data_IF_593090298935
#
_entry.id   IF_593090298935
#
_cell.length_a   1.000
_cell.length_b   1.000
_cell.length_c   1.000
_cell.angle_alpha   90.00
_cell.angle_beta   90.00
_cell.angle_gamma   90.00
#
_symmetry.space_group_name_H-M   'P 1'
#
loop_
_entity.id
_entity.type
_entity.pdbx_description
1 polymer ?
#
# COMPACT_ATOMS: atom_id res chain seq x y z
N UNK A 1 23.19 -3.02 75.74
CA UNK A 1 21.87 -3.51 75.60
C UNK A 1 21.68 -2.99 74.32
N UNK A 2 22.72 -3.02 73.16
CA UNK A 2 22.38 -2.19 71.77
C UNK A 2 22.58 -2.51 70.65
N UNK A 3 23.00 -3.85 70.50
CA UNK A 3 23.52 -4.60 69.08
C UNK A 3 22.43 -5.75 69.05
N UNK A 4 21.93 -5.82 69.06
CA UNK A 4 20.83 -7.30 69.47
C UNK A 4 19.83 -7.01 68.31
N UNK A 5 19.07 -5.80 69.04
CA UNK A 5 17.94 -5.21 68.30
C UNK A 5 17.79 -4.80 66.50
N UNK A 6 19.26 -4.22 66.55
CA UNK A 6 19.37 -3.90 64.90
C UNK A 6 19.51 -5.45 64.04
N UNK A 7 19.92 -6.15 64.27
CA UNK A 7 20.09 -7.47 63.85
C UNK A 7 18.44 -7.93 63.72
N UNK A 8 17.53 -7.91 64.60
CA UNK A 8 16.22 -8.16 64.31
C UNK A 8 15.79 -7.37 63.90
N UNK A 9 16.25 -6.47 63.09
CA UNK A 9 14.90 -5.64 62.24
C UNK A 9 15.30 -5.56 61.13
N UNK A 10 16.90 -5.65 60.54
CA UNK A 10 17.44 -6.49 59.24
C UNK A 10 16.38 -7.50 59.13
N UNK A 11 16.15 -8.54 59.72
CA UNK A 11 15.76 -9.81 59.51
C UNK A 11 14.42 -9.86 58.91
N UNK A 12 13.48 -8.86 59.70
CA UNK A 12 12.49 -8.72 59.73
C UNK A 12 11.74 -7.67 58.54
N UNK A 13 12.71 -6.82 57.79
CA UNK A 13 12.70 -6.36 56.43
C UNK A 13 12.86 -7.18 55.33
N UNK A 14 13.78 -7.84 55.74
CA UNK A 14 14.52 -8.93 54.34
C UNK A 14 13.25 -10.04 54.13
N UNK A 15 12.67 -10.49 55.29
CA UNK A 15 11.33 -11.57 55.19
C UNK A 15 10.11 -10.68 54.46
N UNK A 16 10.19 -9.40 54.81
CA UNK A 16 8.96 -8.72 54.39
C UNK A 16 9.14 -8.53 52.80
N UNK A 17 10.53 -8.30 52.41
CA UNK A 17 10.42 -8.12 51.17
C UNK A 17 10.32 -9.40 50.44
N UNK A 18 11.19 -10.40 50.57
CA UNK A 18 10.93 -11.90 50.20
C UNK A 18 9.38 -11.95 49.92
N UNK A 19 8.48 -12.26 50.81
CA UNK A 19 7.64 -11.92 51.18
C UNK A 19 6.44 -11.41 50.08
N UNK A 20 6.84 -10.29 49.52
CA UNK A 20 6.30 -9.50 48.67
C UNK A 20 6.56 -9.81 47.44
N UNK A 21 8.28 -9.87 47.45
CA UNK A 21 8.30 -11.01 45.78
C UNK A 21 7.78 -12.11 45.48
N UNK A 22 7.36 -12.82 46.61
CA UNK A 22 7.12 -14.41 45.97
C UNK A 22 5.69 -14.02 45.86
N UNK A 23 4.57 -13.14 46.63
CA UNK A 23 3.37 -12.47 46.66
C UNK A 23 3.18 -12.20 44.97
N UNK A 24 4.19 -11.00 44.69
CA UNK A 24 3.99 -10.79 43.39
C UNK A 24 4.39 -11.57 42.22
N UNK A 25 5.16 -13.00 42.42
CA UNK A 25 5.25 -13.98 41.43
C UNK A 25 4.16 -14.59 41.40
N UNK A 26 3.18 -14.91 42.49
CA UNK A 26 2.50 -15.89 42.85
C UNK A 26 0.74 -15.08 42.13
N UNK A 27 0.62 -13.91 42.47
CA UNK A 27 -0.27 -13.06 41.40
C UNK A 27 0.37 -13.15 40.06
N UNK A 28 1.21 -12.77 39.63
CA UNK A 28 1.72 -12.90 37.84
C UNK A 28 1.48 -14.03 37.58
N UNK A 29 1.80 -14.98 38.15
CA UNK A 29 1.72 -16.80 37.65
C UNK A 29 0.04 -17.21 37.19
N UNK A 30 -0.49 -16.71 38.24
CA UNK A 30 -2.02 -16.82 38.52
C UNK A 30 -2.37 -15.90 37.52
N UNK A 31 -2.35 -14.91 36.60
CA UNK A 31 -2.92 -13.98 36.03
C UNK A 31 -2.11 -14.79 34.32
N UNK A 32 -1.02 -15.35 34.36
CA UNK A 32 -0.83 -16.26 33.57
C UNK A 32 -1.70 -17.67 33.14
N UNK A 33 -2.09 -17.94 34.01
CA UNK A 33 -2.41 -18.90 34.32
C UNK A 33 -4.14 -18.82 33.89
N UNK A 34 -4.99 -17.80 34.16
CA UNK A 34 -5.83 -17.64 33.72
C UNK A 34 -5.91 -16.89 32.28
N UNK A 35 -5.21 -16.70 31.67
CA UNK A 35 -5.10 -15.59 30.39
C UNK A 35 -5.20 -17.20 29.59
N UNK A 36 -4.40 -18.06 29.68
CA UNK A 36 -4.03 -19.68 29.30
C UNK A 36 -5.55 -20.11 29.42
N UNK A 37 -6.35 -20.19 30.45
CA UNK A 37 -7.43 -20.87 30.47
C UNK A 37 -8.36 -19.85 29.32
N UNK A 38 -8.18 -19.05 29.89
CA UNK A 38 -9.30 -18.23 29.02
C UNK A 38 -9.40 -18.52 27.27
N UNK A 39 -8.06 -18.11 26.73
CA UNK A 39 -7.46 -18.32 25.39
C UNK A 39 -8.08 -20.38 25.58
N UNK A 40 -7.56 -21.05 26.21
CA UNK A 40 -8.05 -22.44 25.98
C UNK A 40 -10.01 -22.60 25.83
N UNK A 41 -10.51 -21.71 26.73
CA UNK A 41 -12.17 -21.45 26.80
C UNK A 41 -12.58 -21.06 25.34
N UNK A 42 -11.60 -20.28 25.27
CA UNK A 42 -12.10 -19.35 23.58
C UNK A 42 -11.81 -20.63 22.30
N UNK A 43 -11.15 -20.97 22.55
CA UNK A 43 -10.81 -22.49 21.49
C UNK A 43 -11.88 -23.39 21.63
N UNK A 44 -11.48 -24.02 22.65
CA UNK A 44 -12.95 -25.17 22.67
C UNK A 44 -14.53 -24.95 22.43
N UNK A 45 -15.08 -23.37 22.26
CA UNK A 45 -16.33 -22.97 22.21
C UNK A 45 -16.64 -22.67 20.23
N UNK A 46 -15.14 -22.74 19.69
CA UNK A 46 -15.21 -22.73 18.49
C UNK A 46 -14.89 -23.81 17.72
N UNK A 47 -15.13 -25.12 18.21
CA UNK A 47 -14.80 -26.34 17.78
C UNK A 47 -16.27 -27.50 17.39
N UNK A 48 -17.36 -26.38 17.72
CA UNK A 48 -18.57 -26.60 17.41
C UNK A 48 -19.68 -25.74 16.63
N UNK A 49 -19.60 -26.35 15.06
CA UNK A 49 -20.44 -25.95 14.30
C UNK A 49 -20.57 -26.71 13.10
N UNK A 50 -21.13 -27.41 12.40
CA UNK A 50 -21.33 -28.47 11.21
C UNK A 50 -21.62 -27.61 10.02
N UNK A 51 -21.06 -27.58 9.30
CA UNK A 51 -21.27 -26.48 7.95
C UNK A 51 -20.75 -27.61 6.78
N UNK A 52 -20.22 -28.64 7.04
CA UNK A 52 -20.16 -29.53 5.92
C UNK A 52 -20.65 -30.72 5.12
N UNK A 53 -21.98 -30.16 4.48
CA UNK A 53 -23.12 -31.50 3.91
C UNK A 53 -24.01 -30.97 2.80
N UNK A 54 -23.56 -30.84 1.98
CA UNK A 54 -24.39 -30.71 0.64
C UNK A 54 -23.65 -30.53 -0.70
N UNK A 55 -22.63 -31.28 -0.80
CA UNK A 55 -22.11 -31.16 -2.62
C UNK A 55 -22.80 -32.51 -2.96
N UNK A 56 -24.13 -33.20 -3.12
CA UNK A 56 -24.44 -34.58 -3.60
C UNK A 56 -23.74 -34.27 -5.04
N UNK A 57 -22.73 -35.29 -5.35
CA UNK A 57 -22.12 -36.38 -6.26
C UNK A 57 -23.35 -36.80 -7.03
N UNK A 58 -23.99 -36.31 -8.32
CA UNK A 58 -24.71 -37.40 -8.98
C UNK A 58 -23.73 -37.81 -10.24
N UNK A 59 -23.11 -38.91 -10.13
CA UNK A 59 -22.34 -39.61 -11.27
C UNK A 59 -23.79 -39.88 -12.08
N UNK A 60 -23.31 -39.48 -13.71
CA UNK A 60 -23.73 -40.04 -14.74
C UNK A 60 -23.83 -41.31 -15.27
N UNK A 61 -25.26 -42.24 -15.18
CA UNK A 61 -25.72 -43.28 -15.89
C UNK A 61 -25.77 -42.79 -17.60
N UNK A 62 -24.53 -43.27 -18.54
CA UNK A 62 -24.99 -43.23 -20.09
C UNK A 62 -25.97 -44.12 -20.48
N UNK A 63 -26.94 -44.17 -20.92
CA UNK A 63 -27.55 -45.05 -22.59
C UNK A 63 -27.34 -43.90 -23.28
N UNK A 64 -26.84 -44.71 -24.31
CA UNK A 64 -27.06 -44.05 -25.86
C UNK A 64 -28.51 -43.60 -26.60
N UNK A 65 -28.32 -42.49 -27.39
CA UNK A 65 -29.01 -42.64 -28.48
C UNK A 65 -28.63 -41.17 -29.22
N UNK A 66 -28.28 -41.16 -30.18
CA UNK A 66 -27.90 -40.02 -30.74
C UNK A 66 -29.04 -38.80 -31.68
N UNK A 67 -29.15 -37.57 -31.00
CA UNK A 67 -29.76 -36.61 -32.43
C UNK A 67 -28.93 -35.22 -32.34
N UNK A 68 -28.70 -34.74 -33.21
CA UNK A 68 -28.42 -33.19 -33.35
C UNK A 68 -28.85 -31.76 -33.09
N UNK A 69 -29.07 -32.06 -31.93
CA UNK A 69 -29.74 -30.09 -32.19
C UNK A 69 -28.91 -29.39 -31.13
N UNK A 70 -28.84 -27.77 -31.69
CA UNK A 70 -27.96 -27.03 -30.87
C UNK A 70 -28.60 -26.42 -30.09
N UNK A 71 -28.13 -26.45 -28.87
CA UNK A 71 -28.88 -26.04 -27.50
C UNK A 71 -27.85 -24.24 -27.40
N UNK A 72 -28.74 -23.05 -27.60
CA UNK A 72 -28.31 -21.49 -27.17
C UNK A 72 -28.39 -21.96 -25.74
N UNK A 73 -26.96 -22.11 -24.95
CA UNK A 73 -27.47 -21.87 -23.36
C UNK A 73 -27.41 -20.64 -23.21
N UNK A 74 -28.49 -19.61 -23.36
CA UNK A 74 -28.56 -18.58 -22.87
C UNK A 74 -28.62 -19.06 -21.65
N UNK A 75 -27.31 -18.23 -20.78
CA UNK A 75 -27.12 -17.63 -19.68
C UNK A 75 -27.92 -16.80 -19.23
N UNK A 76 -28.93 -16.58 -18.48
CA UNK A 76 -29.31 -15.48 -17.47
C UNK A 76 -28.33 -15.01 -16.63
N UNK A 77 -27.79 -13.87 -17.26
CA UNK A 77 -26.56 -13.02 -16.50
C UNK A 77 -27.70 -11.89 -15.64
N UNK A 78 -28.39 -12.50 -14.38
CA UNK A 78 -28.74 -11.76 -13.61
C UNK A 78 -27.82 -10.37 -13.44
N UNK A 79 -28.38 -9.08 -14.29
CA UNK A 79 -27.34 -8.01 -14.18
C UNK A 79 -27.25 -7.62 -12.88
N UNK A 80 -26.87 -7.98 -11.79
CA UNK A 80 -26.52 -7.10 -10.54
C UNK A 80 -26.37 -6.20 -10.57
N UNK A 81 -27.21 -5.01 -11.01
CA UNK A 81 -27.01 -3.75 -10.84
C UNK A 81 -26.55 -3.19 -9.26
N UNK A 82 -25.01 -3.67 -8.64
CA UNK A 82 -24.91 -3.16 -7.82
C UNK A 82 -23.06 -3.25 -7.75
N UNK A 83 -23.08 -1.88 -8.75
CA UNK A 83 -22.10 -0.87 -8.77
C UNK A 83 -22.08 0.50 -9.51
N UNK A 84 -22.30 1.08 -8.15
CA UNK A 84 -23.20 2.44 -8.20
C UNK A 84 -21.72 3.20 -8.75
N UNK A 85 -22.07 3.82 -9.87
CA UNK A 85 -21.10 4.73 -10.37
C UNK A 85 -20.65 5.60 -9.30
N UNK A 86 -19.20 5.00 -9.35
CA UNK A 86 -18.94 6.45 -7.77
C UNK A 86 -18.66 8.09 -8.89
N UNK A 87 -19.47 8.75 -8.96
CA UNK A 87 -19.67 10.04 -9.66
C UNK A 87 -17.96 10.83 -9.58
N UNK A 88 -17.31 11.04 -10.62
CA UNK A 88 -16.36 11.72 -10.61
C UNK A 88 -16.27 12.67 -9.79
N UNK A 89 -15.81 12.74 -8.51
CA UNK A 89 -15.72 13.88 -7.45
C UNK A 89 -14.62 15.00 -7.29
N UNK A 90 -14.23 15.53 -8.68
CA UNK A 90 -13.65 16.42 -8.87
C UNK A 90 -13.75 17.81 -8.75
N UNK A 91 -13.20 18.42 -7.65
CA UNK A 91 -13.58 19.83 -7.24
C UNK A 91 -13.57 20.63 -8.60
N UNK A 92 -14.64 21.75 -8.62
CA UNK A 92 -14.50 22.64 -9.82
C UNK A 92 -13.70 23.10 -9.51
N UNK A 93 -12.91 23.50 -11.35
CA UNK A 93 -12.04 24.37 -11.64
C UNK A 93 -12.36 26.11 -11.35
N UNK A 94 -11.03 27.03 -10.95
CA UNK A 94 -11.15 27.69 -11.26
C UNK A 94 -12.23 28.87 -10.95
N UNK A 95 -12.47 28.51 -9.41
CA UNK A 95 -13.55 29.18 -8.70
C UNK A 95 -13.33 29.41 -7.07
N UNK A 96 -13.80 30.58 -6.59
CA UNK A 96 -13.31 30.98 -5.26
C UNK A 96 -13.25 29.90 -4.53
N UNK A 97 -12.57 30.02 -3.29
CA UNK A 97 -12.42 29.03 -2.20
C UNK A 97 -13.73 28.92 -1.52
N UNK A 98 -15.11 29.94 -1.43
CA UNK A 98 -15.98 30.02 -1.28
C UNK A 98 -17.18 29.18 -1.23
N UNK A 99 -16.82 29.03 -2.92
CA UNK A 99 -17.80 27.90 -3.69
C UNK A 99 -16.97 26.85 -3.69
N UNK A 100 -15.92 26.68 -3.88
CA UNK A 100 -15.48 25.12 -3.37
C UNK A 100 -15.48 24.49 -2.33
N UNK A 101 -15.49 25.07 -1.31
CA UNK A 101 -16.09 24.89 -0.08
C UNK A 101 -17.52 24.32 0.25
N UNK A 102 -18.34 24.97 -0.24
CA UNK A 102 -19.80 25.23 -0.49
C UNK A 102 -20.39 23.59 -1.44
N UNK A 103 -19.76 23.57 -2.74
CA UNK A 103 -19.31 22.48 -3.34
C UNK A 103 -19.40 21.17 -2.85
N UNK A 104 -17.76 20.88 -2.01
CA UNK A 104 -17.09 19.99 -1.06
C UNK A 104 -18.16 19.98 0.14
N UNK A 105 -18.91 20.28 0.88
CA UNK A 105 -19.87 20.45 1.85
C UNK A 105 -20.73 19.67 1.29
N UNK A 106 -21.60 20.27 0.11
CA UNK A 106 -22.53 19.39 -0.51
C UNK A 106 -22.28 17.70 -0.97
N UNK A 107 -21.70 17.73 -1.58
CA UNK A 107 -20.69 16.86 -1.70
C UNK A 107 -19.88 15.80 -1.12
N UNK A 108 -19.73 16.18 0.55
CA UNK A 108 -19.34 15.07 1.40
C UNK A 108 -19.80 14.28 1.65
N UNK A 109 -20.97 13.85 1.90
CA UNK A 109 -21.96 12.72 1.87
C UNK A 109 -21.23 11.62 0.68
N UNK A 110 -20.71 11.72 -0.03
CA UNK A 110 -20.41 11.34 -1.29
C UNK A 110 -19.05 10.52 -1.48
N UNK A 111 -18.57 11.79 -0.42
CA UNK A 111 -16.91 10.43 -0.59
C UNK A 111 -16.71 9.30 0.44
N UNK A 112 -17.16 8.17 0.02
CA UNK A 112 -17.15 6.72 0.76
C UNK A 112 -15.85 6.62 1.44
N UNK A 113 -14.91 7.31 0.94
CA UNK A 113 -13.43 6.96 2.01
C UNK A 113 -13.73 8.48 3.41
N UNK A 114 -14.05 9.28 3.19
CA UNK A 114 -14.15 10.13 4.34
C UNK A 114 -15.20 9.47 5.08
N UNK A 115 -16.52 9.04 4.62
CA UNK A 115 -17.39 8.04 5.67
C UNK A 115 -16.82 7.54 7.12
N UNK A 116 -17.07 7.64 8.25
CA UNK A 116 -16.40 6.86 9.75
C UNK A 116 -16.82 5.54 9.10
N UNK A 117 -15.62 4.34 8.83
CA UNK A 117 -16.15 3.06 8.55
C UNK A 117 -16.25 2.63 9.81
N UNK A 118 -17.40 3.27 10.81
CA UNK A 118 -17.66 1.85 11.74
C UNK A 118 -18.87 1.16 11.60
N UNK A 119 -18.02 0.27 10.52
CA UNK A 119 -19.06 -1.11 10.57
C UNK A 119 -18.51 -2.30 11.58
N UNK A 120 -19.35 -2.73 12.02
CA UNK A 120 -19.10 -3.82 13.38
C UNK A 120 -19.29 -4.97 12.46
N UNK A 121 -19.05 -5.02 11.18
CA UNK A 121 -18.72 -6.52 10.79
C UNK A 121 -17.25 -6.85 10.26
N UNK A 122 -16.58 -5.57 9.99
CA UNK A 122 -15.07 -5.63 9.97
C UNK A 122 -14.67 -6.07 11.15
N UNK A 123 -13.78 -6.69 11.24
CA UNK A 123 -12.57 -6.86 11.85
C UNK A 123 -11.53 -5.97 12.27
N UNK A 124 -11.57 -5.16 13.43
CA UNK A 124 -10.71 -3.66 13.16
C UNK A 124 -9.92 -4.07 12.15
N UNK A 125 -9.72 -2.76 11.53
CA UNK A 125 -8.83 -2.56 10.52
C UNK A 125 -7.48 -3.19 10.64
N UNK A 126 -6.72 -3.04 12.00
CA UNK A 126 -5.58 -3.28 12.12
C UNK A 126 -5.47 -4.80 12.44
N UNK A 127 -6.58 -5.73 13.10
CA UNK A 127 -6.64 -6.78 13.00
C UNK A 127 -6.49 -7.88 12.01
N UNK A 128 -7.05 -7.01 10.76
CA UNK A 128 -6.71 -7.51 9.65
C UNK A 128 -5.39 -7.54 9.26
N UNK A 129 -5.19 -6.52 9.19
CA UNK A 129 -3.45 -5.81 9.00
C UNK A 129 -2.21 -6.45 9.32
N UNK A 130 -3.15 -6.87 10.69
CA UNK A 130 -1.69 -7.53 11.55
C UNK A 130 -2.05 -9.40 11.14
N UNK A 131 -3.24 -9.61 10.94
CA UNK A 131 -3.30 -10.99 10.85
C UNK A 131 -2.52 -11.63 9.28
N UNK A 132 -2.20 -10.58 8.27
CA UNK A 132 -1.60 -10.40 7.08
C UNK A 132 -0.76 -10.60 7.27
N UNK A 133 -0.28 -9.39 8.46
CA UNK A 133 1.36 -9.49 8.74
C UNK A 133 2.24 -10.93 9.14
N UNK A 134 1.24 -11.79 9.68
CA UNK A 134 1.70 -13.14 10.40
C UNK A 134 2.20 -14.31 9.55
N UNK A 135 1.94 -14.12 8.41
CA UNK A 135 2.05 -15.35 6.82
C UNK A 135 3.84 -14.72 7.32
N UNK A 136 4.92 -14.53 7.65
CA UNK A 136 6.17 -15.24 7.58
C UNK A 136 6.93 -14.25 6.17
N UNK A 137 7.04 -13.02 6.38
CA UNK A 137 6.82 -12.11 4.61
C UNK A 137 8.53 -11.85 4.92
N UNK A 138 9.27 -11.73 3.59
CA UNK A 138 10.17 -11.64 3.74
C UNK A 138 10.28 -9.77 3.29
N UNK A 139 9.84 -9.23 3.23
CA UNK A 139 9.76 -7.97 3.03
C UNK A 139 8.07 -7.56 3.15
N UNK A 140 7.45 -6.37 3.61
CA UNK A 140 6.07 -5.95 3.73
C UNK A 140 6.13 -5.09 2.78
N UNK A 141 5.13 -5.00 1.90
CA UNK A 141 4.62 -3.98 0.83
C UNK A 141 3.59 -3.71 1.04
N UNK A 142 3.13 -2.61 0.69
CA UNK A 142 1.76 -1.77 0.24
C UNK A 142 1.86 -0.96 -0.66
N UNK A 143 0.25 -0.94 -1.37
CA UNK A 143 0.08 -0.01 -2.46
C UNK A 143 -1.48 0.91 -1.81
N UNK A 144 -2.00 1.54 -2.38
CA UNK A 144 -2.99 2.35 -2.63
C UNK A 144 -3.64 2.65 -3.74
N UNK A 145 -5.08 2.02 -3.67
CA UNK A 145 -6.07 1.75 -4.53
C UNK A 145 -7.31 2.92 -4.66
N UNK A 146 -7.68 4.19 -4.49
CA UNK A 146 -8.90 4.86 -4.14
C UNK A 146 -10.22 4.77 -5.06
N UNK A 147 -9.65 4.72 -6.70
CA UNK A 147 -10.40 4.13 -7.97
C UNK A 147 -11.23 3.16 -7.89
N UNK A 148 -11.91 3.03 -8.50
CA UNK A 148 -13.22 2.00 -8.96
C UNK A 148 -12.56 0.58 -9.21
N UNK A 149 -12.64 -0.65 -8.77
CA UNK A 149 -11.68 -1.50 -9.56
C UNK A 149 -11.84 -2.28 -10.50
N UNK A 150 -12.99 -1.53 -11.14
CA UNK A 150 -13.05 -1.46 -12.77
C UNK A 150 -11.95 -0.75 -13.66
N UNK A 151 -11.52 -0.16 -13.05
CA UNK A 151 -10.40 1.21 -13.77
C UNK A 151 -8.94 0.41 -13.58
N UNK A 152 -8.87 -0.85 -12.67
CA UNK A 152 -7.70 -1.16 -12.34
C UNK A 152 -7.63 -1.98 -13.40
N UNK A 153 -6.47 -1.78 -14.20
CA UNK A 153 -5.94 -2.43 -15.35
C UNK A 153 -4.91 -3.57 -15.72
N UNK A 154 -4.55 -3.91 -17.07
CA UNK A 154 -3.40 -4.71 -16.79
C UNK A 154 -2.24 -3.76 -16.84
N UNK A 155 -2.00 -2.52 -16.71
CA UNK A 155 -1.19 -1.89 -16.14
C UNK A 155 -0.99 -1.57 -14.78
N UNK A 156 -1.82 -1.73 -14.38
CA UNK A 156 -1.91 -1.75 -12.84
C UNK A 156 -1.56 -2.74 -12.01
N UNK A 157 -1.98 -3.71 -12.77
CA UNK A 157 -1.76 -5.40 -12.38
C UNK A 157 0.09 -5.59 -12.12
N UNK A 158 0.48 -5.30 -13.99
CA UNK A 158 1.98 -5.85 -13.98
C UNK A 158 2.86 -4.97 -13.07
N UNK A 159 2.51 -4.09 -12.28
CA UNK A 159 3.19 -3.47 -11.02
C UNK A 159 3.35 -4.67 -10.23
N UNK A 160 2.35 -5.45 -9.84
CA UNK A 160 2.51 -6.32 -8.65
C UNK A 160 2.65 -7.83 -9.40
N UNK A 161 2.41 -8.26 -10.63
CA UNK A 161 3.52 -9.07 -10.95
C UNK A 161 4.94 -9.18 -11.11
N UNK A 162 5.60 -7.99 -11.77
CA UNK A 162 7.18 -7.60 -11.73
C UNK A 162 7.14 -7.76 -10.29
N UNK A 163 6.33 -6.93 -9.14
CA UNK A 163 6.97 -7.01 -7.81
C UNK A 163 7.17 -8.56 -7.13
N UNK A 164 5.92 -9.47 -7.28
CA UNK A 164 6.59 -10.74 -7.17
C UNK A 164 7.32 -11.36 -7.98
N UNK A 165 7.99 -11.26 -9.03
CA UNK A 165 9.14 -11.46 -9.81
C UNK A 165 10.68 -11.76 -9.08
N UNK A 166 10.54 -10.56 -8.73
CA UNK A 166 12.08 -10.10 -8.05
C UNK A 166 11.53 -10.56 -6.61
N UNK A 167 10.25 -10.37 -5.67
CA UNK A 167 10.05 -10.72 -4.54
C UNK A 167 8.75 -11.55 -4.19
N UNK A 168 9.81 -12.91 -4.57
CA UNK A 168 8.73 -14.01 -4.30
C UNK A 168 7.85 -14.34 -2.90
N UNK A 169 9.23 -14.54 -1.63
CA UNK A 169 8.57 -14.55 -0.23
C UNK A 169 7.87 -13.22 0.27
N UNK A 170 7.54 -11.80 -0.75
CA UNK A 170 6.99 -10.48 -0.27
C UNK A 170 5.67 -10.89 0.42
N UNK A 171 5.11 -9.98 0.93
CA UNK A 171 3.39 -9.86 1.05
C UNK A 171 3.06 -8.36 0.54
N UNK A 172 2.13 -8.05 -0.32
CA UNK A 172 1.88 -6.85 -0.80
C UNK A 172 0.24 -6.70 -0.01
N UNK A 173 -0.04 -5.47 0.65
CA UNK A 173 -1.08 -5.38 0.90
C UNK A 173 -1.87 -3.97 0.54
N UNK A 174 -3.25 -4.07 -0.37
CA UNK A 174 -3.94 -3.08 -1.03
C UNK A 174 -4.45 -2.26 -0.32
N UNK A 175 -4.29 -0.78 0.16
CA UNK A 175 -5.46 -0.52 0.73
C UNK A 175 -6.43 0.15 -0.52
N UNK A 176 -7.74 -0.55 -0.18
CA UNK A 176 -8.79 -0.35 -1.13
C UNK A 176 -10.24 -0.97 -1.11
N UNK A 177 -11.05 -0.19 -1.01
CA UNK A 177 -12.21 -0.57 -0.61
C UNK A 177 -12.75 -1.15 -1.81
N UNK A 178 -12.58 -1.15 -3.37
CA UNK A 178 -13.37 -1.06 -4.54
C UNK A 178 -12.67 -2.74 -4.51
N UNK A 179 -11.14 -2.91 -4.60
CA UNK A 179 -10.31 -3.97 -4.55
C UNK A 179 -10.85 -5.08 -3.65
N UNK A 180 -11.53 -4.57 -2.59
CA UNK A 180 -11.95 -5.70 -1.21
C UNK A 180 -13.29 -6.40 -1.69
N UNK A 181 -13.16 -6.59 -2.86
CA UNK A 181 -14.33 -6.96 -3.63
C UNK A 181 -14.68 -8.42 -4.20
N UNK A 182 -15.78 -9.04 -4.98
CA UNK A 182 -15.28 -9.95 -5.30
C UNK A 182 -14.43 -9.81 -6.66
N UNK A 183 -14.88 -8.03 -7.35
CA UNK A 183 -14.25 -8.01 -8.87
C UNK A 183 -13.12 -7.64 -8.35
N UNK A 184 -12.30 -7.69 -7.51
CA UNK A 184 -11.22 -7.12 -6.96
C UNK A 184 -10.58 -8.60 -6.31
N UNK A 185 -10.94 -9.54 -6.20
CA UNK A 185 -10.56 -10.96 -5.62
C UNK A 185 -10.65 -11.11 -6.94
N UNK A 186 -11.01 -10.86 -8.15
CA UNK A 186 -11.18 -11.90 -9.88
C UNK A 186 -9.35 -10.97 -10.09
N UNK A 187 -9.43 -10.27 -10.17
CA UNK A 187 -8.34 -9.27 -10.87
C UNK A 187 -7.24 -9.18 -9.91
N UNK A 188 -6.90 -9.83 -8.35
CA UNK A 188 -5.88 -10.87 -8.01
C UNK A 188 -5.48 -12.13 -7.95
N UNK A 189 -6.72 -12.76 -8.80
CA UNK A 189 -6.50 -14.36 -8.52
C UNK A 189 -5.41 -14.88 -9.39
N UNK A 190 -4.86 -14.26 -10.50
CA UNK A 190 -3.76 -14.87 -10.63
C UNK A 190 -2.28 -14.79 -10.08
N UNK A 191 -2.41 -13.91 -9.08
CA UNK A 191 -1.15 -13.80 -8.57
C UNK A 191 -1.36 -14.79 -7.39
N UNK A 192 -2.83 -14.95 -6.66
CA UNK A 192 -2.88 -16.61 -5.50
C UNK A 192 -2.88 -17.34 -6.04
N UNK A 193 -3.39 -17.51 -7.56
CA UNK A 193 -3.15 -18.59 -8.04
C UNK A 193 -1.89 -19.51 -8.08
N UNK A 194 -0.52 -18.58 -7.94
CA UNK A 194 0.50 -19.08 -7.62
C UNK A 194 1.22 -18.84 -6.55
N UNK A 195 0.14 -18.52 -5.43
CA UNK A 195 0.80 -18.86 -3.96
C UNK A 195 1.52 -17.45 -3.66
N UNK A 196 1.32 -16.12 -4.38
CA UNK A 196 1.77 -15.25 -3.65
C UNK A 196 0.62 -14.51 -2.47
N UNK A 197 1.64 -13.80 -1.73
CA UNK A 197 0.85 -13.50 -0.49
C UNK A 197 0.91 -11.75 -0.88
N UNK A 198 -0.94 -11.81 -1.40
CA UNK A 198 -1.27 -10.30 -1.57
C UNK A 198 -2.51 -10.25 -1.17
N UNK A 199 -3.21 -9.48 -0.71
CA UNK A 199 -4.36 -8.92 -0.05
C UNK A 199 -5.10 -7.00 -0.37
N UNK A 200 -6.27 -7.05 -0.27
CA UNK A 200 -7.24 -5.80 -0.38
C UNK A 200 -7.86 -5.69 0.67
N UNK A 201 -7.44 -4.70 1.61
CA UNK A 201 -8.11 -4.02 2.90
C UNK A 201 -8.73 -2.68 2.70
N UNK A 202 -10.12 -2.28 2.99
CA UNK A 202 -10.78 -1.31 3.08
C UNK A 202 -9.64 -0.37 4.44
N UNK A 203 -9.13 0.51 3.72
CA UNK A 203 -8.51 1.68 4.69
C UNK A 203 -9.70 2.02 5.60
N UNK A 204 -8.94 2.24 7.28
CA UNK A 204 -9.72 3.25 8.29
C UNK A 204 -9.01 4.46 8.65
N UNK A 205 -9.25 5.21 7.82
CA UNK A 205 -8.87 6.76 7.85
C UNK A 205 -8.52 7.39 9.13
N UNK A 206 -9.69 7.22 10.14
CA UNK A 206 -9.53 8.03 11.59
C UNK A 206 -8.30 6.91 12.32
N UNK A 207 -8.27 5.36 12.10
CA UNK A 207 -7.61 4.42 13.07
C UNK A 207 -6.23 4.51 12.21
N UNK A 208 -5.87 5.28 10.77
CA UNK A 208 -4.64 5.54 10.64
C UNK A 208 -3.98 7.01 10.94
N UNK A 209 -4.86 7.99 10.96
CA UNK A 209 -4.04 8.67 11.72
C UNK A 209 -4.44 9.46 13.10
N UNK A 210 -4.78 8.07 13.82
CA UNK A 210 -4.89 8.37 15.09
C UNK A 210 -3.94 8.11 16.06
N UNK A 211 -3.85 9.54 17.17
CA UNK A 211 -2.36 10.16 18.07
C UNK A 211 -0.86 10.56 16.89
N UNK A 212 -1.31 11.09 15.65
CA UNK A 212 -0.65 12.21 14.86
C UNK A 212 -1.06 13.24 14.91
N UNK A 213 -0.67 14.50 14.19
CA UNK A 213 -0.19 15.75 13.78
C UNK A 213 -1.52 15.56 12.69
N UNK A 214 -2.07 14.60 11.73
CA UNK A 214 -2.61 14.67 10.88
C UNK A 214 -4.04 14.59 10.77
N UNK A 215 -4.15 13.97 12.35
CA UNK A 215 -5.54 13.85 12.86
C UNK A 215 -6.34 15.04 12.63
N UNK A 216 -5.93 16.22 13.25
CA UNK A 216 -6.95 17.04 12.96
C UNK A 216 -6.83 17.99 12.06
N UNK A 217 -5.92 17.69 10.69
CA UNK A 217 -6.38 17.72 9.49
C UNK A 217 -7.96 16.90 8.57
N UNK A 218 -7.49 15.42 9.41
CA UNK A 218 -8.84 14.58 8.80
C UNK A 218 -10.12 14.84 9.25
N UNK A 219 -10.54 15.77 10.84
CA UNK A 219 -11.42 16.01 11.46
C UNK A 219 -12.01 16.94 10.61
N UNK A 220 -10.73 18.41 10.18
CA UNK A 220 -10.77 19.09 9.62
C UNK A 220 -11.74 19.51 8.17
N UNK A 221 -11.01 18.29 7.35
CA UNK A 221 -11.64 17.51 5.97
C UNK A 221 -12.90 17.04 6.27
N UNK A 222 -13.28 16.50 7.08
CA UNK A 222 -14.65 15.19 7.53
C UNK A 222 -15.78 16.24 8.03
N UNK A 223 -15.31 16.83 8.57
CA UNK A 223 -16.83 18.48 8.83
C UNK A 223 -16.45 19.33 7.74
N UNK A 224 -16.17 19.55 6.94
CA UNK A 224 -16.26 20.25 5.87
C UNK A 224 -15.80 21.99 6.60
N UNK A 225 -14.90 22.05 7.02
CA UNK A 225 -14.37 22.71 8.07
C UNK A 225 -12.98 23.28 7.63
N UNK A 226 -12.46 22.74 6.51
CA UNK A 226 -10.97 22.71 5.85
C UNK A 226 -11.61 22.50 4.17
N UNK A 227 -10.68 23.74 3.55
CA UNK A 227 -10.73 23.07 2.00
C UNK A 227 -9.71 22.34 1.26
N UNK A 228 -10.35 21.19 0.67
CA UNK A 228 -10.05 20.46 0.19
C UNK A 228 -8.91 20.98 -1.35
N UNK A 229 -9.10 21.58 -1.63
CA UNK A 229 -8.27 22.53 -2.68
C UNK A 229 -8.93 21.95 -3.99
N UNK A 230 -8.28 22.38 -5.73
CA UNK A 230 -9.16 22.22 -6.98
C UNK A 230 -8.42 20.56 -7.11
N UNK A 231 -6.57 20.04 -6.26
CA UNK A 231 -7.02 18.69 -6.91
C UNK A 231 -7.41 17.61 -5.72
N UNK A 232 -8.16 16.40 -6.70
CA UNK A 232 -9.03 15.59 -6.29
C UNK A 232 -8.30 14.87 -4.71
N UNK A 233 -9.38 15.01 -4.20
CA UNK A 233 -9.06 15.16 -2.48
C UNK A 233 -8.49 13.23 -2.48
N UNK A 234 -8.86 12.66 -3.70
CA UNK A 234 -8.42 11.22 -3.51
C UNK A 234 -7.09 11.19 -3.36
N UNK A 235 -6.16 12.02 -4.10
CA UNK A 235 -4.77 11.86 -4.47
C UNK A 235 -4.10 12.63 -3.27
N UNK A 236 -5.01 13.54 -2.44
CA UNK A 236 -4.28 13.84 -1.53
C UNK A 236 -4.41 13.12 -0.12
N UNK A 237 -6.01 12.42 -0.11
CA UNK A 237 -5.78 11.02 0.99
C UNK A 237 -4.79 9.86 0.55
N UNK A 238 -4.31 9.50 -0.68
CA UNK A 238 -3.33 8.97 -1.00
C UNK A 238 -1.89 9.00 -0.24
N UNK A 239 -1.45 10.48 -0.66
CA UNK A 239 -0.43 11.14 0.25
C UNK A 239 -0.51 10.83 1.84
N UNK A 240 -1.58 11.16 2.37
CA UNK A 240 -1.68 10.87 3.80
C UNK A 240 -1.55 9.47 4.07
N UNK A 241 -2.23 8.75 3.51
CA UNK A 241 -2.53 7.13 3.66
C UNK A 241 -0.94 6.68 3.45
N UNK A 242 -0.09 7.11 2.58
CA UNK A 242 1.34 6.49 2.65
C UNK A 242 2.15 6.76 3.41
N UNK A 243 1.80 7.99 4.25
CA UNK A 243 3.11 8.17 5.52
C UNK A 243 2.61 7.73 6.89
N UNK A 244 1.23 7.61 6.85
CA UNK A 244 0.66 7.23 8.14
C UNK A 244 0.66 5.77 8.10
N UNK A 245 0.42 4.62 7.19
CA UNK A 245 0.59 4.02 7.04
C UNK A 245 2.03 3.32 7.37
N UNK A 246 3.31 3.89 6.36
CA UNK A 246 4.67 3.81 7.32
C UNK A 246 4.85 4.16 8.48
N UNK A 247 4.33 5.35 9.18
CA UNK A 247 4.78 5.13 10.77
C UNK A 247 3.79 4.23 11.46
N UNK A 248 2.56 4.00 11.15
CA UNK A 248 1.79 2.76 11.73
C UNK A 248 2.44 1.48 11.75
N UNK A 249 3.04 0.77 10.54
CA UNK A 249 3.10 -0.75 10.42
C UNK A 249 4.90 -0.79 9.67
N UNK A 250 5.31 0.64 9.17
CA UNK A 250 6.75 0.23 8.41
C UNK A 250 6.25 -0.03 7.02
N UNK A 251 7.69 -0.93 6.41
CA UNK A 251 7.38 -1.47 5.37
C UNK A 251 7.76 -0.83 4.03
N UNK A 252 7.21 -0.65 3.17
CA UNK A 252 7.37 -0.70 1.42
C UNK A 252 5.91 0.06 1.27
N UNK A 253 6.26 1.59 0.57
CA UNK A 253 5.63 1.52 0.15
C UNK A 253 5.42 2.00 -1.42
N UNK A 254 4.73 1.59 -2.56
CA UNK A 254 4.52 2.09 -3.83
C UNK A 254 3.55 2.14 -4.36
N UNK A 255 3.85 3.23 -5.09
CA UNK A 255 2.68 3.74 -6.03
C UNK A 255 2.41 2.49 -7.22
N UNK A 256 1.19 2.64 -7.69
CA UNK A 256 0.86 1.27 -8.80
C UNK A 256 0.96 1.11 -10.56
N UNK A 257 1.94 2.08 -10.91
CA UNK A 257 3.10 2.35 -11.97
C UNK A 257 4.71 2.09 -11.69
N UNK A 258 5.23 1.15 -11.31
CA UNK A 258 6.41 1.21 -10.97
C UNK A 258 6.45 -0.40 -11.99
N UNK A 259 7.21 -0.43 -12.30
CA UNK A 259 8.52 -2.23 -12.70
C UNK A 259 9.08 -2.36 -12.06
N UNK A 260 9.51 -3.48 -11.62
CA UNK A 260 10.09 -4.07 -10.38
C UNK A 260 11.23 -4.87 -10.98
N UNK A 261 12.32 -4.46 -11.13
CA UNK A 261 13.58 -5.55 -12.23
C UNK A 261 14.48 -5.55 -11.08
N UNK A 262 14.82 -5.50 -9.96
CA UNK A 262 15.30 -5.86 -8.70
C UNK A 262 15.32 -5.79 -7.21
N UNK A 263 15.64 -7.12 -6.71
CA UNK A 263 15.41 -6.96 -5.44
C UNK A 263 15.78 -5.84 -4.36
N UNK A 264 15.34 -5.56 -3.81
CA UNK A 264 15.28 -3.96 -2.66
C UNK A 264 15.36 -4.64 -1.32
N UNK A 265 15.40 -6.06 -0.86
CA UNK A 265 15.00 -6.35 0.83
C UNK A 265 16.01 -5.58 1.57
N UNK A 266 17.45 -5.52 0.71
CA UNK A 266 18.06 -4.70 2.07
C UNK A 266 18.39 -2.97 2.11
N UNK A 267 17.07 -2.79 1.23
CA UNK A 267 17.26 -1.35 1.59
C UNK A 267 16.56 -1.03 2.68
N UNK A 268 16.91 -0.22 3.83
CA UNK A 268 15.93 0.26 5.22
C UNK A 268 16.23 1.61 5.33
N UNK A 269 15.19 2.76 5.80
CA UNK A 269 15.26 4.33 5.77
C UNK A 269 15.30 5.01 4.47
N UNK A 270 15.10 4.22 3.39
CA UNK A 270 15.67 4.74 1.82
C UNK A 270 14.11 5.66 1.37
N UNK A 271 14.84 6.27 0.59
CA UNK A 271 13.62 7.16 -0.77
C UNK A 271 14.75 7.86 -1.59
N UNK A 272 13.75 7.66 -3.04
CA UNK A 272 14.27 8.16 -4.03
C UNK A 272 14.57 9.62 -4.77
N UNK A 273 15.65 10.22 -4.88
CA UNK A 273 15.56 11.57 -5.48
C UNK A 273 15.55 11.27 -7.24
N UNK A 274 14.16 12.05 -7.39
CA UNK A 274 13.72 12.06 -8.79
C UNK A 274 14.50 12.95 -9.53
N UNK A 275 15.57 13.97 -9.11
CA UNK A 275 16.23 14.96 -10.02
C UNK A 275 17.55 14.95 -9.04
N UNK A 276 18.12 15.71 -10.19
CA UNK A 276 20.30 15.72 -9.05
C UNK A 276 20.37 16.76 -9.68
N UNK A 277 21.48 17.57 -9.36
CA UNK A 277 21.92 18.65 -9.87
C UNK A 277 22.99 18.16 -10.52
N UNK A 278 23.61 18.29 -11.88
CA UNK A 278 24.35 17.58 -12.73
C UNK A 278 25.86 17.98 -12.13
N UNK A 279 26.16 19.41 -11.37
CA UNK A 279 27.31 19.41 -11.32
C UNK A 279 27.33 19.02 -9.72
N UNK A 280 26.96 19.74 -8.83
CA UNK A 280 26.94 19.25 -7.36
C UNK A 280 26.97 18.29 -6.97
N UNK A 281 25.87 16.87 -8.13
CA UNK A 281 25.50 15.68 -7.57
C UNK A 281 24.31 15.74 -6.13
N UNK A 282 23.60 16.70 -5.73
CA UNK A 282 23.10 17.05 -4.77
C UNK A 282 21.35 16.66 -5.13
N UNK A 283 20.45 15.87 -4.68
CA UNK A 283 19.38 16.19 -4.88
C UNK A 283 18.74 16.94 -5.48
N UNK A 284 17.85 17.66 -6.35
CA UNK A 284 16.87 18.99 -5.71
C UNK A 284 15.40 18.81 -6.12
N UNK A 285 15.06 17.11 -6.18
CA UNK A 285 13.88 16.79 -5.79
C UNK A 285 13.66 14.95 -5.44
N UNK A 286 13.20 15.10 -4.33
CA UNK A 286 12.54 13.51 -3.86
C UNK A 286 10.95 13.34 -4.05
N UNK A 287 11.00 12.35 -4.60
CA UNK A 287 9.57 11.43 -4.93
C UNK A 287 8.98 10.78 -3.99
N UNK A 288 8.05 10.49 -3.81
CA UNK A 288 7.11 9.89 -2.96
C UNK A 288 6.49 8.54 -3.56
N UNK A 289 6.76 8.11 -4.46
CA UNK A 289 6.17 6.86 -4.85
C UNK A 289 6.60 5.41 -4.66
N UNK A 290 8.43 5.18 -4.10
CA UNK A 290 8.38 4.21 -3.54
C UNK A 290 9.12 5.21 -1.93
N UNK A 291 8.86 4.47 -0.97
CA UNK A 291 9.32 4.62 0.32
C UNK A 291 9.30 3.89 1.20
N UNK A 292 10.52 3.78 1.85
CA UNK A 292 10.82 2.65 2.53
C UNK A 292 11.45 2.74 4.10
N UNK A 293 10.25 2.32 4.94
CA UNK A 293 10.58 2.62 6.31
C UNK A 293 10.72 1.85 7.70
N UNK A 294 11.01 1.74 8.88
CA UNK A 294 10.67 1.68 9.96
C UNK A 294 9.55 1.80 10.84
N UNK A 295 9.14 1.35 11.08
CA UNK A 295 7.74 1.72 12.30
C UNK A 295 8.41 2.52 12.89
N UNK A 296 7.52 3.97 12.94
CA UNK A 296 7.72 4.82 13.78
C UNK A 296 9.08 5.68 13.40
N UNK A 297 9.49 5.38 12.05
CA UNK A 297 10.73 6.59 11.69
C UNK A 297 10.61 7.75 12.12
N UNK A 298 11.27 8.88 12.68
CA UNK A 298 11.22 10.02 12.91
C UNK A 298 10.32 10.96 12.37
N UNK A 299 11.39 10.52 10.95
CA UNK A 299 10.66 11.41 9.59
C UNK A 299 9.49 11.58 9.56
N UNK A 300 8.77 10.44 9.39
CA UNK A 300 7.11 10.35 8.85
C UNK A 300 6.39 10.89 10.38
N UNK A 301 6.28 11.57 11.55
CA UNK A 301 6.38 12.30 11.94
C UNK A 301 6.06 13.43 11.47
N UNK A 302 7.47 14.10 11.42
CA UNK A 302 7.71 15.14 10.47
C UNK A 302 6.70 15.20 9.43
N UNK A 303 6.78 14.35 8.49
CA UNK A 303 5.82 14.49 7.34
C UNK A 303 4.54 14.68 7.47
N UNK A 304 3.75 13.87 8.53
CA UNK A 304 2.66 13.43 9.12
C UNK A 304 2.35 15.33 9.30
N UNK A 305 3.20 16.54 10.21
CA UNK A 305 3.40 17.39 10.71
C UNK A 305 3.36 18.10 9.54
N UNK A 306 4.29 18.57 8.57
CA UNK A 306 4.05 19.09 7.43
C UNK A 306 2.88 19.01 6.48
N UNK A 307 2.64 18.11 6.52
CA UNK A 307 0.87 17.74 5.84
C UNK A 307 -0.01 18.57 5.84
N UNK A 308 -0.14 18.18 7.92
CA UNK A 308 -1.15 18.70 8.55
C UNK A 308 -1.19 19.99 8.79
N UNK A 309 -0.13 20.91 8.71
CA UNK A 309 -0.22 22.19 9.10
C UNK A 309 0.14 23.38 7.60
N UNK A 310 0.94 22.34 6.90
CA UNK A 310 1.21 23.28 5.42
C UNK A 310 0.26 23.21 4.38
N UNK A 311 -0.89 22.15 4.33
CA UNK A 311 -1.70 21.61 3.46
C UNK A 311 -2.09 22.92 2.59
N UNK A 312 -2.07 22.09 1.15
CA UNK A 312 -2.24 22.91 0.29
C UNK A 312 -2.92 22.23 -1.37
N UNK A 313 -3.88 21.94 -0.80
CA UNK A 313 -4.82 21.04 -2.01
C UNK A 313 -4.94 21.75 -3.30
N UNK A 314 -4.58 22.88 -3.70
CA UNK A 314 -4.54 23.69 -4.94
C UNK A 314 -3.35 23.62 -5.54
N UNK A 315 -2.67 22.77 -5.11
CA UNK A 315 -0.82 22.98 -5.97
C UNK A 315 -0.61 21.29 -6.33
N UNK A 316 -0.98 21.10 -6.91
CA UNK A 316 0.36 19.43 -7.54
C UNK A 316 1.43 19.24 -6.72
N UNK A 317 1.60 18.21 -6.10
CA UNK A 317 2.88 17.83 -6.06
C UNK A 317 3.23 18.47 -4.52
N UNK A 318 2.69 19.70 -4.07
CA UNK A 318 2.68 20.49 -2.79
C UNK A 318 2.51 19.53 -1.62
N UNK A 319 1.60 18.55 -1.47
CA UNK A 319 1.43 17.73 -0.09
C UNK A 319 2.27 16.30 -0.76
N UNK A 320 2.71 16.20 -1.66
CA UNK A 320 3.74 14.40 -1.84
C UNK A 320 5.20 15.32 -1.89
N UNK A 321 5.54 14.97 -3.45
CA UNK A 321 6.59 15.10 -3.38
C UNK A 321 7.71 16.66 -3.11
N UNK A 322 6.77 17.79 -3.21
CA UNK A 322 7.52 18.74 -2.72
C UNK A 322 7.74 18.96 -1.25
N UNK A 323 6.60 17.98 -0.21
CA UNK A 323 6.47 18.20 1.05
C UNK A 323 7.87 16.90 1.36
N UNK A 324 7.85 16.09 0.65
CA UNK A 324 8.96 14.90 1.38
C UNK A 324 10.49 15.67 0.81
N UNK A 325 10.70 16.73 -0.41
CA UNK A 325 12.00 17.36 -0.71
C UNK A 325 12.03 18.39 0.63
N UNK A 326 10.74 18.72 0.69
CA UNK A 326 11.40 20.12 1.40
C UNK A 326 11.70 19.43 3.71
N UNK A 327 10.91 18.44 3.82
CA UNK A 327 11.07 18.07 5.10
C UNK A 327 12.27 17.16 5.15
N UNK A 328 13.23 16.48 4.04
CA UNK A 328 14.20 15.33 3.99
C UNK A 328 15.35 16.62 3.96
N UNK A 329 15.29 17.43 3.22
CA UNK A 329 16.30 18.84 2.96
C UNK A 329 16.41 19.09 4.19
N UNK A 330 15.56 19.94 5.49
CA UNK A 330 15.32 20.18 6.30
C UNK A 330 16.58 19.27 7.55
N UNK A 331 16.05 18.13 7.65
CA UNK A 331 16.64 17.23 8.21
C UNK A 331 18.16 16.74 7.90
N UNK A 332 18.29 16.82 6.85
CA UNK A 332 19.33 16.77 5.67
C UNK A 332 21.00 17.78 6.62
N UNK A 333 20.16 19.18 5.70
CA UNK A 333 20.98 20.44 5.86
C UNK A 333 20.95 21.17 7.62
N UNK A 334 20.19 20.05 9.29
CA UNK A 334 20.19 20.43 10.11
C UNK A 334 20.76 19.51 10.53
N UNK A 335 21.70 18.59 10.01
CA UNK A 335 22.04 17.42 10.25
C UNK A 335 21.73 16.72 12.07
N UNK A 336 20.21 16.36 11.71
CA UNK A 336 19.40 16.11 12.79
C UNK A 336 19.75 14.79 13.01
N UNK A 337 20.78 14.02 12.07
CA UNK A 337 20.74 12.61 12.58
C UNK A 337 19.87 11.34 12.56
N UNK A 338 18.60 11.50 11.39
CA UNK A 338 17.81 10.83 10.91
C UNK A 338 18.72 9.64 10.17
N UNK A 339 18.65 8.13 10.22
CA UNK A 339 18.82 7.12 9.62
C UNK A 339 18.10 6.84 8.10
N UNK A 340 18.61 7.63 7.71
CA UNK A 340 18.10 8.04 5.74
C UNK A 340 19.16 7.73 4.67
N UNK A 341 18.68 7.19 4.07
CA UNK A 341 19.29 7.08 2.53
C UNK A 341 18.81 7.81 1.55
N UNK A 342 18.83 8.77 0.83
CA UNK A 342 18.54 9.24 0.06
C UNK A 342 19.38 8.92 -1.24
N UNK A 343 18.47 7.53 -2.27
CA UNK A 343 18.86 6.74 -3.35
C UNK A 343 19.11 7.88 -4.56
N UNK A 344 19.86 7.21 -5.36
CA UNK A 344 20.49 8.39 -6.90
C UNK A 344 19.15 8.01 -7.53
N UNK A 345 18.42 8.82 -8.50
CA UNK A 345 17.42 8.42 -9.62
C UNK A 345 17.22 7.14 -10.20
N UNK A 346 18.46 7.15 -10.72
CA UNK A 346 18.80 5.40 -10.99
C UNK A 346 18.10 4.56 -10.95
N UNK A 347 17.81 4.46 -9.09
CA UNK A 347 17.17 3.39 -8.17
C UNK A 347 15.86 3.00 -8.45
N UNK A 348 15.40 4.25 -8.67
CA UNK A 348 13.47 4.30 -8.70
C UNK A 348 13.06 5.14 -10.49
N UNK A 349 13.56 6.16 -10.51
CA UNK A 349 13.69 7.36 -11.67
C UNK A 349 14.54 7.26 -12.86
N UNK A 350 15.00 6.15 -13.26
CA UNK A 350 15.78 6.01 -14.19
C UNK A 350 15.42 7.17 -15.23
N UNK A 351 14.22 6.69 -15.76
CA UNK A 351 13.84 8.15 -16.90
C UNK A 351 12.82 8.35 -16.57
N UNK A 352 13.19 10.27 -16.94
CA UNK A 352 12.03 11.92 -16.58
C UNK A 352 10.80 11.04 -17.17
N UNK A 353 10.08 11.25 -16.66
CA UNK A 353 8.44 11.77 -17.01
C UNK A 353 8.42 11.96 -18.58
N UNK A 354 9.47 13.29 -18.93
CA UNK A 354 9.39 14.06 -20.26
C UNK A 354 10.02 12.99 -21.23
N UNK A 355 10.84 12.03 -20.83
CA UNK A 355 11.30 11.03 -21.74
C UNK A 355 10.54 9.64 -22.07
N UNK A 356 10.02 9.13 -21.31
CA UNK A 356 9.86 8.27 -20.55
C UNK A 356 8.10 7.69 -22.00
N UNK A 357 7.72 8.56 -22.57
CA UNK A 357 6.89 8.43 -23.89
C UNK A 357 8.11 7.15 -25.03
N UNK A 358 9.12 7.49 -24.99
CA UNK A 358 10.11 7.35 -26.16
C UNK A 358 10.30 5.54 -25.86
N UNK A 359 10.13 4.72 -24.38
CA UNK A 359 10.28 4.26 -24.44
C UNK A 359 9.04 2.81 -24.51
N UNK A 360 8.01 3.43 -25.29
CA UNK A 360 6.80 3.10 -25.42
C UNK A 360 7.22 2.73 -27.09
N UNK A 361 7.72 3.37 -28.05
CA UNK A 361 8.05 3.45 -29.14
C UNK A 361 8.47 2.21 -30.00
N UNK A 362 7.95 1.80 -30.80
CA UNK A 362 8.53 1.02 -32.08
C UNK A 362 10.18 1.38 -32.55
N UNK A 363 11.44 0.87 -32.69
CA UNK A 363 12.43 1.33 -33.43
C UNK A 363 11.84 1.08 -34.72
N UNK A 364 12.69 2.26 -35.76
CA UNK A 364 12.15 2.45 -36.97
C UNK A 364 13.84 2.42 -38.20
N UNK A 365 14.78 2.62 -37.42
CA UNK A 365 16.22 2.24 -37.52
C UNK A 365 16.93 1.52 -37.07
N UNK A 366 18.08 1.04 -37.18
CA UNK A 366 19.05 0.39 -36.58
C UNK A 366 19.70 1.10 -35.51
N UNK A 367 20.20 2.53 -35.49
CA UNK A 367 20.00 2.72 -33.86
C UNK A 367 19.13 2.84 -33.53
N UNK A 368 17.97 2.96 -33.47
CA UNK A 368 16.72 3.06 -32.67
C UNK A 368 16.68 1.48 -31.86
N UNK A 369 16.87 0.22 -32.84
CA UNK A 369 16.93 -0.98 -32.01
C UNK A 369 18.03 -1.11 -31.22
N UNK A 370 19.17 -0.65 -31.49
CA UNK A 370 20.30 -0.54 -30.81
C UNK A 370 19.96 0.13 -29.47
N UNK A 371 19.54 1.09 -29.53
CA UNK A 371 19.20 2.16 -28.38
C UNK A 371 18.51 1.44 -27.57
N UNK A 372 16.88 0.63 -28.63
CA UNK A 372 16.49 0.07 -27.30
C UNK A 372 16.87 -1.09 -26.60
N UNK A 373 17.86 -1.90 -27.25
CA UNK A 373 19.04 -3.17 -26.68
C UNK A 373 19.74 -2.41 -25.69
N UNK A 374 20.33 -1.26 -25.69
CA UNK A 374 21.27 -0.58 -24.55
C UNK A 374 20.02 -0.24 -22.91
N UNK A 375 19.12 0.65 -23.59
CA UNK A 375 18.05 0.77 -22.51
C UNK A 375 17.87 -0.78 -21.54
N UNK A 376 17.10 -1.58 -22.09
CA UNK A 376 16.62 -2.76 -21.74
C UNK A 376 17.86 -3.51 -21.03
N UNK A 377 18.93 -3.41 -21.39
CA UNK A 377 19.94 -4.07 -20.82
C UNK A 377 20.59 -3.19 -19.86
N UNK A 378 20.83 -2.18 -20.01
CA UNK A 378 20.83 -0.76 -18.68
C UNK A 378 19.74 -1.02 -17.51
N UNK A 379 18.83 -1.35 -17.70
CA UNK A 379 17.66 -1.22 -16.70
C UNK A 379 17.67 -2.65 -15.83
N UNK A 380 18.09 -3.76 -16.58
CA UNK A 380 18.14 -5.28 -16.47
C UNK A 380 19.11 -5.49 -15.64
N UNK A 381 20.39 -5.35 -16.58
CA UNK A 381 21.97 -5.90 -16.01
C UNK A 381 22.62 -4.49 -15.57
N UNK A 382 22.59 -3.08 -15.50
CA UNK A 382 22.82 -2.12 -14.78
C UNK A 382 23.58 -2.38 -13.29
N UNK A 383 22.65 -3.16 -12.34
CA UNK A 383 22.75 -3.19 -11.46
C UNK A 383 21.92 -2.25 -10.62
N UNK A 384 21.94 -0.58 -10.86
CA UNK A 384 21.54 -0.02 -9.77
C UNK A 384 19.86 0.54 -10.04
N UNK A 385 19.46 -0.03 -10.39
CA UNK A 385 18.07 -0.03 -10.77
C UNK A 385 17.05 -1.07 -10.29
N UNK A 386 15.89 -0.62 -9.19
CA UNK A 386 15.30 -1.59 -8.61
C UNK A 386 14.00 -1.40 -8.85
N UNK A 387 13.22 -0.47 -9.61
CA UNK A 387 12.19 -0.17 -10.27
C UNK A 387 12.54 1.09 -11.16
N UNK A 388 11.57 1.12 -12.08
CA UNK A 388 10.94 1.93 -13.05
C UNK A 388 9.36 2.47 -12.64
N UNK A 389 10.00 3.79 -12.52
CA UNK A 389 8.19 4.17 -12.39
C UNK A 389 7.52 5.01 -13.81
N UNK A 390 6.76 4.47 -14.42
CA UNK A 390 6.08 4.92 -15.78
C UNK A 390 5.40 6.16 -15.61
N UNK A 391 4.93 6.55 -14.69
CA UNK A 391 4.78 8.21 -14.97
C UNK A 391 3.10 8.04 -15.48
N UNK A 392 2.18 7.59 -15.03
CA UNK A 392 1.11 6.90 -15.54
C UNK A 392 -0.07 8.42 -16.15
N UNK A 393 0.37 9.60 -15.43
CA UNK A 393 -0.30 10.52 -16.23
C UNK A 393 -0.18 11.09 -17.15
N UNK A 394 1.17 10.73 -17.61
CA UNK A 394 2.14 10.87 -18.97
C UNK A 394 1.66 9.44 -20.20
N UNK A 395 1.80 8.59 -19.34
CA UNK A 395 1.77 7.19 -20.52
C UNK A 395 0.46 6.24 -20.54
N UNK A 396 -0.35 6.64 -19.92
CA UNK A 396 -1.67 5.72 -19.85
C UNK A 396 -2.45 5.84 -21.13
N UNK A 397 -2.59 6.68 -21.52
CA UNK A 397 -2.81 6.50 -23.15
C UNK A 397 -2.31 6.05 -24.27
N UNK A 398 -0.70 5.55 -23.79
CA UNK A 398 -0.01 4.92 -25.23
C UNK A 398 0.23 3.62 -25.14
N UNK A 399 0.31 3.26 -26.37
CA UNK A 399 -0.04 2.17 -26.63
C UNK A 399 1.87 1.71 -26.26
N UNK A 400 1.54 0.14 -26.21
CA UNK A 400 2.81 0.17 -26.06
C UNK A 400 3.61 -0.85 -27.67
N UNK A 401 4.03 0.01 -27.92
CA UNK A 401 4.63 -0.55 -29.43
C UNK A 401 5.25 -1.74 -29.19
N UNK A 402 5.27 -2.79 -30.48
CA UNK A 402 6.43 -3.67 -30.84
C UNK A 402 7.67 -3.51 -30.91
N UNK A 403 8.54 -4.39 -29.85
CA UNK A 403 9.89 -4.11 -30.44
C UNK A 403 10.71 -2.99 -29.23
N UNK A 404 9.44 -2.15 -28.96
CA UNK A 404 9.54 -0.85 -27.85
C UNK A 404 10.83 -1.67 -26.52
N UNK A 405 11.38 -0.68 -26.06
CA UNK A 405 11.68 -1.06 -24.19
C UNK A 405 10.76 -1.67 -23.24
N UNK A 406 9.69 -1.17 -23.38
CA UNK A 406 8.56 -1.59 -22.20
C UNK A 406 8.15 -2.81 -22.93
N UNK A 407 7.70 -3.16 -24.11
CA UNK A 407 7.55 -4.65 -24.65
C UNK A 407 8.22 -4.93 -24.25
N UNK A 408 9.26 -5.40 -24.11
CA UNK A 408 10.60 -6.20 -23.71
C UNK A 408 10.55 -6.43 -22.64
N UNK A 409 10.57 -5.42 -21.44
CA UNK A 409 10.70 -5.27 -20.46
C UNK A 409 9.33 -6.27 -19.62
N UNK A 410 8.24 -5.72 -20.58
CA UNK A 410 6.72 -7.10 -19.98
C UNK A 410 6.80 -8.08 -20.83
N UNK A 411 7.72 -8.50 -21.49
CA UNK A 411 7.75 -10.14 -22.15
C UNK A 411 8.55 -10.64 -21.18
N UNK A 412 9.95 -9.88 -20.82
CA UNK A 412 10.94 -10.68 -19.82
C UNK A 412 10.09 -11.15 -18.28
N UNK A 413 9.93 -9.72 -17.91
CA UNK A 413 9.48 -9.78 -16.32
C UNK A 413 8.40 -10.02 -15.82
N UNK A 414 7.45 -10.26 -16.62
CA UNK A 414 5.94 -10.71 -16.51
C UNK A 414 5.80 -12.32 -16.37
N UNK A 415 5.49 -12.86 -14.67
CA UNK A 415 4.94 -13.94 -14.49
C UNK A 415 3.98 -14.36 -15.24
N UNK A 416 3.03 -13.96 -14.85
CA UNK A 416 1.43 -14.34 -15.50
C UNK A 416 0.66 -13.51 -17.24
N UNK A 417 1.64 -13.06 -17.71
CA UNK A 417 1.92 -12.63 -19.01
C UNK A 417 2.31 -14.30 -20.06
N UNK A 418 1.32 -15.07 -20.09
CA UNK A 418 1.62 -15.87 -21.30
C UNK A 418 0.98 -15.63 -22.96
N UNK A 419 0.68 -14.44 -22.98
CA UNK A 419 0.48 -13.66 -23.73
C UNK A 419 0.23 -11.73 -24.20
N UNK A 420 1.09 -10.88 -23.90
CA UNK A 420 0.78 -10.04 -23.98
C UNK A 420 1.08 -9.56 -25.85
N UNK A 421 1.54 -10.12 -26.77
CA UNK A 421 1.38 -9.97 -27.84
C UNK A 421 0.17 -10.49 -28.48
N UNK A 422 -0.34 -9.48 -29.09
CA UNK A 422 -2.15 -9.31 -29.75
C UNK A 422 -3.01 -9.24 -28.34
N UNK A 423 -3.35 -7.45 -28.60
CA UNK A 423 -4.87 -6.73 -29.02
C UNK A 423 -4.64 -5.75 -28.68
#
# INVERSE_FOLDING_TARGET
MGADQKISQNINDHAGLQNRVTKSIVIFYVFIVATMFFINSDIDIISSSPALSSFGFIMQKQTHQGEKSGVNLQLSIEKNNEEEEEENLIPPQNVTKEERMAWFRKNLPKFEILKSSYNPSSASFHLRVLSFLTQNCSTFFFAIWLSPAKNFSKREFITFDTLFKVHPQGCLLILSRSMESKRGYRILKPLLDRGFKVQAITPDLPFLVKNTPAQSWLEGIKNGNRDPGSIPISQNLSNLMRLAMLYKYGGVYLDTDLIFVKDMSELRNAIGAQFVDLETKQWLRLNSAIMIFDMKHPILLDLLEEFASSFDGNKWGHNGPYLVTKVVGRVVEGKLGYNLTVLPPSAFYPVDWNKIKDYYKKPTTDSGITWVDNRFVELIYGGKTYALHLWNKKTRDLAIEEGSVMEKLFTDYCLTCSNFTRT
#
